data_IF_219055621384
#
_entry.id   IF_219055621384
#
_cell.length_a   1.000
_cell.length_b   1.000
_cell.length_c   1.000
_cell.angle_alpha   90.00
_cell.angle_beta   90.00
_cell.angle_gamma   90.00
#
_symmetry.space_group_name_H-M   'P 1'
#
loop_
_entity.id
_entity.type
_entity.pdbx_description
1 polymer ?
#
# COMPACT_ATOMS: atom_id res chain seq x y z
N UNK A 1 7.60 8.75 19.67
CA UNK A 1 6.95 9.72 19.59
C UNK A 1 5.27 9.43 18.84
N UNK A 2 3.66 9.64 19.64
CA UNK A 2 2.83 9.29 19.32
C UNK A 2 2.78 9.78 17.65
N UNK A 3 2.59 8.63 16.56
CA UNK A 3 2.27 9.15 15.34
C UNK A 3 0.16 10.12 14.83
N UNK A 4 0.61 11.08 14.85
CA UNK A 4 -0.28 11.64 14.86
C UNK A 4 -1.12 12.18 13.84
N UNK A 5 -1.85 10.65 13.00
CA UNK A 5 -2.50 10.57 12.37
C UNK A 5 -3.69 10.71 12.61
N UNK A 6 -3.76 11.79 11.39
CA UNK A 6 -5.54 12.38 11.73
C UNK A 6 -6.19 11.31 12.29
N UNK A 7 -6.98 11.41 12.77
CA UNK A 7 -8.43 10.04 13.13
C UNK A 7 -9.36 10.37 11.93
N UNK A 8 -9.04 8.84 11.41
CA UNK A 8 -9.77 9.12 10.21
C UNK A 8 -11.05 7.77 10.33
N UNK A 9 -11.78 7.62 10.31
CA UNK A 9 -12.90 6.86 10.16
C UNK A 9 -12.40 5.22 9.18
N UNK A 10 -12.48 4.15 9.26
CA UNK A 10 -12.38 3.15 8.71
C UNK A 10 -13.54 2.71 7.92
N UNK A 11 -14.37 2.89 7.24
CA UNK A 11 -15.51 2.03 6.74
C UNK A 11 -15.38 0.60 5.90
N UNK A 12 -13.56 0.07 6.00
CA UNK A 12 -13.04 -0.96 5.16
C UNK A 12 -12.62 -1.29 5.67
N UNK A 13 -13.26 -2.68 6.90
CA UNK A 13 -12.04 -3.40 8.15
C UNK A 13 -11.64 -4.30 7.61
N UNK A 14 -11.95 -4.78 6.20
CA UNK A 14 -11.13 -5.97 5.10
C UNK A 14 -9.74 -5.21 4.41
N UNK A 15 -9.85 -4.17 4.94
CA UNK A 15 -8.30 -3.31 4.25
C UNK A 15 -7.34 -3.56 5.48
N UNK A 16 -7.90 -3.90 6.98
CA UNK A 16 -6.96 -4.25 8.06
C UNK A 16 -6.28 -5.36 8.12
N UNK A 17 -4.79 -5.58 8.33
CA UNK A 17 -4.25 -6.67 8.76
C UNK A 17 -2.56 -6.94 7.72
N UNK A 18 -2.36 -7.98 7.89
CA UNK A 18 -1.01 -7.98 7.14
C UNK A 18 -0.94 -8.48 5.85
N UNK A 19 -0.28 -8.28 4.70
CA UNK A 19 -0.48 -8.30 3.58
C UNK A 19 0.98 -8.19 3.19
N UNK A 20 1.46 -9.68 2.25
CA UNK A 20 2.11 -9.96 1.70
C UNK A 20 2.26 -9.43 0.20
N UNK A 21 3.42 -8.77 -0.45
CA UNK A 21 3.67 -7.97 -1.37
C UNK A 21 3.92 -9.30 -2.42
N UNK A 22 2.59 -9.30 -4.30
CA UNK A 22 2.80 -10.21 -5.12
C UNK A 22 3.66 -10.00 -6.17
N UNK A 23 3.58 -8.77 -5.97
CA UNK A 23 3.92 -8.53 -7.68
C UNK A 23 3.37 -6.77 -8.37
N UNK A 24 3.98 -6.16 -9.09
CA UNK A 24 3.05 -5.20 -9.84
C UNK A 24 2.54 -5.58 -11.30
N UNK A 25 1.37 -5.52 -11.37
CA UNK A 25 0.95 -5.49 -12.74
C UNK A 25 0.95 -4.06 -13.44
N UNK A 26 1.73 -4.67 -14.56
CA UNK A 26 1.41 -2.94 -15.59
C UNK A 26 1.48 -3.51 -16.84
N UNK A 27 0.05 -3.34 -18.02
CA UNK A 27 0.32 -3.46 -19.07
C UNK A 27 -0.22 -5.05 -19.50
N UNK A 28 -0.76 -5.52 -18.49
CA UNK A 28 -1.17 -6.98 -18.39
C UNK A 28 0.11 -7.80 -18.36
N UNK A 29 1.26 -7.15 -17.77
CA UNK A 29 2.68 -8.36 -17.31
C UNK A 29 2.06 -8.35 -15.73
N UNK A 30 2.59 -8.99 -15.26
CA UNK A 30 3.05 -9.43 -13.70
C UNK A 30 4.61 -9.10 -13.61
N UNK A 31 4.65 -8.22 -12.90
CA UNK A 31 6.44 -7.92 -12.60
C UNK A 31 7.04 -8.16 -10.89
N UNK A 32 7.67 -9.37 -11.00
CA UNK A 32 8.26 -9.81 -10.05
C UNK A 32 9.74 -9.34 -9.59
N UNK A 33 10.23 -8.76 -8.54
CA UNK A 33 11.53 -7.97 -8.25
C UNK A 33 11.87 -9.36 -7.41
N UNK A 34 13.16 -9.34 -7.24
CA UNK A 34 13.77 -10.57 -6.18
C UNK A 34 13.45 -10.67 -4.76
N UNK A 35 13.43 -8.97 -4.77
CA UNK A 35 12.95 -8.57 -3.00
C UNK A 35 11.24 -8.27 -2.82
N UNK A 36 10.78 -8.40 -3.57
CA UNK A 36 9.26 -8.32 -4.07
C UNK A 36 8.39 -8.92 -2.91
N UNK A 37 9.07 -10.62 -2.96
CA UNK A 37 8.34 -11.77 -2.12
C UNK A 37 8.20 -11.16 -0.77
N UNK A 38 9.58 -10.53 -0.14
CA UNK A 38 9.93 -10.20 1.65
C UNK A 38 9.03 -8.98 1.47
N UNK A 39 8.57 -8.19 0.67
CA UNK A 39 7.51 -6.79 0.97
C UNK A 39 6.97 -7.20 1.66
N UNK A 40 6.43 -6.52 2.84
CA UNK A 40 5.10 -6.46 3.50
C UNK A 40 4.13 -5.28 3.52
N UNK A 41 3.05 -5.70 3.27
CA UNK A 41 1.93 -4.19 3.58
C UNK A 41 1.64 -4.40 5.06
N UNK A 42 1.00 -3.71 5.99
CA UNK A 42 1.03 -3.63 7.25
C UNK A 42 -0.08 -2.59 7.62
N UNK A 43 -1.35 -2.97 7.68
CA UNK A 43 -2.49 -1.76 7.38
C UNK A 43 -3.33 -1.83 8.54
N UNK A 44 -3.04 -0.35 9.12
CA UNK A 44 -3.96 -0.37 10.73
C UNK A 44 -4.72 0.61 10.68
N UNK A 45 -5.30 0.97 11.71
CA UNK A 45 -6.45 1.71 12.12
C UNK A 45 -5.99 2.99 11.23
N UNK A 46 -4.68 3.21 10.95
CA UNK A 46 -4.45 4.75 10.47
C UNK A 46 -3.05 4.59 9.80
N UNK A 47 -2.36 3.88 10.00
CA UNK A 47 -1.09 4.37 8.83
C UNK A 47 -1.25 2.79 7.61
N UNK A 48 -1.38 2.90 6.51
CA UNK A 48 0.34 1.55 5.95
C UNK A 48 1.12 2.02 6.32
N UNK A 49 2.07 0.49 6.82
CA UNK A 49 3.05 0.81 6.77
C UNK A 49 4.06 -0.42 6.00
N UNK A 50 4.59 -0.29 5.33
CA UNK A 50 5.44 -0.51 4.25
C UNK A 50 6.59 -1.07 4.61
N UNK A 51 6.93 -2.74 5.04
CA UNK A 51 8.82 -2.79 5.14
C UNK A 51 8.80 -3.48 3.42
N UNK A 52 9.79 -2.40 3.52
CA UNK A 52 10.33 -2.73 1.52
C UNK A 52 11.49 -3.58 1.87
N UNK A 53 11.51 -4.65 1.69
CA UNK A 53 13.43 -5.24 1.43
C UNK A 53 13.99 -5.04 0.24
N UNK A 54 15.77 -4.73 0.10
CA UNK A 54 15.96 -4.05 -0.90
C UNK A 54 17.42 -4.62 -0.80
N UNK A 55 18.32 -3.87 -1.97
CA UNK A 55 19.74 -4.39 -2.06
C UNK A 55 20.20 -5.60 -3.23
N UNK A 56 21.04 -6.19 -3.25
CA UNK A 56 21.58 -6.90 -4.14
C UNK A 56 21.10 -9.26 -3.22
N UNK A 57 20.81 -8.62 -1.90
CA UNK A 57 20.44 -10.36 -1.16
C UNK A 57 19.21 -9.87 -0.43
N UNK A 58 18.50 -8.71 -0.73
CA UNK A 58 17.16 -8.12 -0.08
C UNK A 58 17.43 -8.32 1.35
N UNK A 59 18.89 -8.09 1.61
CA UNK A 59 18.77 -7.90 3.27
C UNK A 59 18.43 -6.58 3.93
N UNK A 60 18.13 -5.60 3.23
CA UNK A 60 17.98 -3.98 3.28
C UNK A 60 16.88 -3.70 3.79
N UNK A 61 16.38 -3.38 5.06
CA UNK A 61 14.83 -3.47 5.32
C UNK A 61 14.87 -1.48 5.57
N UNK A 62 13.85 -1.26 4.83
CA UNK A 62 13.21 0.59 5.12
C UNK A 62 11.75 0.05 5.50
N UNK A 63 11.56 0.65 6.72
CA UNK A 63 10.16 0.82 7.04
C UNK A 63 9.29 1.91 7.00
N UNK A 64 7.72 2.24 6.04
CA UNK A 64 7.64 3.22 5.90
C UNK A 64 6.30 3.73 6.71
N UNK A 65 6.02 4.16 7.23
CA UNK A 65 4.86 4.14 7.92
C UNK A 65 4.02 5.63 7.47
N UNK A 66 3.20 5.50 6.73
CA UNK A 66 2.03 6.81 6.36
C UNK A 66 0.97 6.41 6.22
N UNK A 67 0.02 7.87 6.72
CA UNK A 67 -0.77 8.06 7.37
C UNK A 67 -1.78 7.75 6.49
N UNK A 68 -3.18 7.28 6.38
CA UNK A 68 -4.16 7.64 5.02
C UNK A 68 -5.63 7.62 5.46
N UNK A 69 -6.27 7.61 5.00
CA UNK A 69 -7.80 8.20 4.59
C UNK A 69 -8.30 7.08 3.84
N UNK A 70 -9.71 6.39 3.77
CA UNK A 70 -10.14 5.47 2.81
C UNK A 70 -11.18 6.85 2.18
N UNK A 71 -12.11 7.19 1.23
CA UNK A 71 -12.96 7.83 0.65
C UNK A 71 -13.24 7.05 -0.86
N UNK A 72 -14.64 6.86 -0.72
CA UNK A 72 -14.99 5.98 -1.55
C UNK A 72 -13.71 5.13 -2.77
N UNK A 73 -13.65 4.22 -1.95
CA UNK A 73 -12.56 3.12 -2.48
C UNK A 73 -11.20 3.84 -3.18
N UNK A 74 -10.66 5.04 -2.65
CA UNK A 74 -9.71 5.87 -2.69
C UNK A 74 -8.68 5.73 -1.27
N UNK A 75 -7.80 5.41 -1.43
CA UNK A 75 -6.44 5.51 -0.51
C UNK A 75 -5.97 6.68 -0.71
N UNK A 76 -6.05 7.79 0.51
CA UNK A 76 -5.30 9.07 0.08
C UNK A 76 -4.04 8.82 1.15
N UNK A 77 -2.96 9.55 1.21
CA UNK A 77 -1.83 9.16 1.76
C UNK A 77 -1.92 10.62 1.89
N UNK A 78 -1.24 10.76 3.61
CA UNK A 78 -1.23 12.02 4.41
C UNK A 78 0.40 12.17 4.39
N UNK A 79 1.25 13.71 4.29
CA UNK A 79 2.38 13.78 4.99
C UNK A 79 2.61 14.01 6.54
N UNK A 80 3.38 13.97 6.82
CA UNK A 80 4.02 14.25 8.49
C UNK A 80 3.33 15.59 8.98
N UNK A 81 3.16 16.80 8.31
CA UNK A 81 2.22 17.73 8.89
C UNK A 81 0.48 16.88 8.78
N UNK A 82 0.13 16.31 7.67
CA UNK A 82 -1.55 15.86 8.28
C UNK A 82 -2.04 16.17 6.41
N UNK A 83 -1.06 16.67 5.65
CA UNK A 83 -1.54 17.37 4.60
C UNK A 83 -1.48 15.87 3.47
N UNK A 84 -2.83 16.10 2.83
CA UNK A 84 -3.02 15.00 1.56
C UNK A 84 -1.50 15.06 0.35
N UNK A 85 -0.76 13.74 0.67
CA UNK A 85 0.09 13.68 -0.48
C UNK A 85 -0.46 13.66 -2.07
N UNK A 86 0.02 14.76 -2.65
CA UNK A 86 -0.67 14.50 -4.07
C UNK A 86 -0.93 12.84 -4.68
N UNK A 87 -0.51 11.79 -3.84
CA UNK A 87 -0.66 10.55 -4.42
C UNK A 87 -1.48 9.90 -3.47
N UNK A 88 -2.43 9.09 -4.26
CA UNK A 88 -3.41 8.37 -3.71
C UNK A 88 -3.14 6.86 -4.42
N UNK A 89 -3.85 6.14 -4.17
CA UNK A 89 -4.37 4.79 -4.59
C UNK A 89 -5.71 4.72 -4.87
N UNK A 90 -5.84 3.61 -5.69
CA UNK A 90 -7.58 3.36 -5.64
C UNK A 90 -8.03 1.68 -5.57
N UNK A 91 -8.37 1.50 -4.32
CA UNK A 91 -9.04 -0.17 -4.48
C UNK A 91 -9.44 -0.93 -5.60
N UNK A 92 -9.05 -1.80 -6.37
CA UNK A 92 -9.99 -2.48 -7.13
C UNK A 92 -10.16 -3.62 -7.02
N UNK A 93 -9.54 -4.27 -5.89
CA UNK A 93 -10.27 -5.67 -5.79
C UNK A 93 -9.96 -5.69 -3.82
N UNK A 94 -10.77 -5.93 -2.79
CA UNK A 94 -10.57 -5.77 -1.30
C UNK A 94 -11.74 -7.31 -0.98
N UNK A 95 -10.71 -8.33 -0.79
CA UNK A 95 -11.73 -8.96 0.30
C UNK A 95 -10.87 -9.58 1.28
N UNK A 96 -10.86 -11.02 2.12
CA UNK A 96 -10.26 -11.12 3.27
C UNK A 96 -8.99 -12.35 2.42
N UNK A 97 -8.90 -12.36 1.10
CA UNK A 97 -7.46 -12.60 1.03
C UNK A 97 -6.66 -11.88 -0.37
N UNK A 98 -7.22 -10.98 -0.83
CA UNK A 98 -6.83 -10.58 -2.26
C UNK A 98 -6.86 -8.46 -1.95
N UNK A 99 -5.99 -8.10 -2.14
CA UNK A 99 -6.07 -6.66 -1.98
C UNK A 99 -5.40 -6.12 -3.27
N UNK A 100 -5.95 -5.36 -4.00
CA UNK A 100 -5.11 -4.94 -5.41
C UNK A 100 -5.76 -3.23 -5.18
N UNK A 101 -4.32 -2.30 -5.24
CA UNK A 101 -3.92 -0.96 -5.51
C UNK A 101 -3.44 -0.83 -6.73
N UNK A 102 -4.57 0.19 -7.61
CA UNK A 102 -4.13 0.81 -8.43
C UNK A 102 -3.29 2.13 -8.35
N UNK A 103 -2.37 2.51 -9.09
CA UNK A 103 -1.76 3.53 -8.71
C UNK A 103 -2.18 4.95 -9.55
N UNK A 104 -2.02 5.71 -9.53
CA UNK A 104 -2.60 6.91 -10.25
C UNK A 104 -1.64 7.33 -11.42
N UNK A 105 -1.69 6.77 -12.55
CA UNK A 105 -0.54 7.15 -13.40
C UNK A 105 -1.15 8.43 -14.36
N UNK A 106 0.33 9.39 -14.00
CA UNK A 106 0.27 10.52 -14.85
C UNK A 106 0.42 10.39 -16.60
N UNK A 107 0.74 8.94 -16.60
CA UNK A 107 0.56 8.32 -18.24
C UNK A 107 -0.60 7.63 -18.75
N UNK A 108 -1.00 7.16 -19.70
CA UNK A 108 -1.98 6.11 -20.00
C UNK A 108 -1.40 4.78 -19.67
N UNK A 109 -0.49 4.07 -18.81
CA UNK A 109 0.16 3.16 -18.07
C UNK A 109 -0.78 3.17 -16.92
N UNK A 110 -1.55 2.23 -16.65
CA UNK A 110 -2.01 2.27 -15.32
C UNK A 110 -1.21 0.79 -14.69
N UNK A 111 -1.17 1.14 -13.45
CA UNK A 111 -0.15 0.30 -12.60
C UNK A 111 -0.63 -0.44 -11.14
N UNK A 112 -0.83 -1.80 -11.28
CA UNK A 112 -1.63 -2.05 -9.88
C UNK A 112 -0.65 -2.92 -9.13
N UNK A 113 -0.56 -2.69 -7.61
CA UNK A 113 0.20 -3.35 -6.81
C UNK A 113 -0.86 -4.48 -6.42
N UNK A 114 -0.33 -5.25 -6.09
CA UNK A 114 -1.14 -7.04 -5.93
C UNK A 114 -0.65 -7.27 -4.35
N UNK A 115 -1.53 -7.82 -3.47
CA UNK A 115 -1.09 -8.46 -2.08
C UNK A 115 -2.04 -9.36 -1.92
N UNK A 116 -1.54 -10.10 -0.90
CA UNK A 116 -2.24 -11.20 -0.74
C UNK A 116 -2.18 -11.36 0.59
N UNK A 117 -3.07 -11.82 1.72
CA UNK A 117 -3.30 -12.12 3.07
C UNK A 117 -2.51 -12.80 3.42
N UNK A 118 -1.86 -12.59 4.59
CA UNK A 118 -0.91 -13.01 5.77
C UNK A 118 -1.55 -14.06 6.87
#
# INVERSE_FOLDING_TARGET
MENNCPAINISTPDILGDWIFTGTERNGQLIIEGCDERTKLTVTNTQFIWDNYSGTSCGILTVIPTCYSIENDTVYYFDDLGEKTGFYQTIKVLNNKTLILENPSSSNIIATENYERL
#
